data_IF_315034382954
#
_entry.id   IF_315034382954
#
_cell.length_a   1.000
_cell.length_b   1.000
_cell.length_c   1.000
_cell.angle_alpha   90.00
_cell.angle_beta   90.00
_cell.angle_gamma   90.00
#
_symmetry.space_group_name_H-M   'P 1'
#
loop_
_entity.id
_entity.type
_entity.pdbx_description
1 polymer ?
#
# COMPACT_ATOMS: atom_id res chain seq x y z
N UNK A 1 30.02 -21.07 14.62
CA UNK A 1 29.06 -20.46 14.38
C UNK A 1 27.85 -21.58 14.72
N UNK A 2 27.31 -21.94 15.80
CA UNK A 2 26.75 -22.81 16.68
C UNK A 2 25.13 -22.61 15.39
N UNK A 3 24.92 -24.21 15.20
CA UNK A 3 23.71 -23.99 14.64
C UNK A 3 22.60 -24.08 15.77
N UNK A 4 21.58 -23.18 15.30
CA UNK A 4 20.37 -22.90 16.29
C UNK A 4 19.33 -24.79 15.58
N UNK A 5 19.52 -25.30 17.06
CA UNK A 5 18.54 -26.51 17.07
C UNK A 5 17.13 -26.57 16.79
N UNK A 6 16.49 -27.09 15.88
CA UNK A 6 14.84 -27.09 15.46
C UNK A 6 14.01 -26.61 16.88
N UNK A 7 14.27 -27.08 18.04
CA UNK A 7 13.51 -26.98 19.47
C UNK A 7 13.93 -25.50 19.72
N UNK A 8 15.25 -24.56 20.00
CA UNK A 8 15.24 -23.33 20.06
C UNK A 8 14.60 -22.96 18.89
N UNK A 9 14.34 -23.25 17.89
CA UNK A 9 14.16 -21.93 16.82
C UNK A 9 12.35 -21.93 17.10
N UNK A 10 11.80 -23.11 17.54
CA UNK A 10 10.38 -23.48 18.05
C UNK A 10 9.72 -21.90 19.75
N UNK A 11 10.92 -22.76 20.33
CA UNK A 11 10.95 -21.55 21.50
C UNK A 11 10.95 -19.97 21.05
N UNK A 12 11.92 -19.69 19.73
CA UNK A 12 12.09 -18.10 19.45
C UNK A 12 11.26 -17.83 18.80
N UNK A 13 10.17 -18.71 17.55
CA UNK A 13 9.08 -18.11 16.86
C UNK A 13 7.81 -17.85 17.92
N UNK A 14 7.25 -16.43 17.59
CA UNK A 14 6.28 -16.04 18.28
C UNK A 14 5.19 -17.11 18.34
N UNK A 15 4.10 -17.12 19.45
CA UNK A 15 2.81 -17.97 19.09
C UNK A 15 1.87 -17.14 18.41
N UNK A 16 1.11 -17.66 17.11
CA UNK A 16 0.36 -17.29 16.23
C UNK A 16 -0.86 -17.76 16.32
N UNK A 17 -1.17 -18.84 17.41
CA UNK A 17 -2.45 -19.58 17.53
C UNK A 17 -3.45 -19.33 17.21
N UNK A 18 -3.61 -17.82 18.06
CA UNK A 18 -5.06 -16.98 17.75
C UNK A 18 -4.98 -16.17 16.65
N UNK A 19 -3.98 -15.99 16.00
CA UNK A 19 -4.24 -15.02 14.84
C UNK A 19 -4.99 -16.25 13.25
N UNK A 20 -4.52 -17.50 13.93
CA UNK A 20 -5.00 -18.66 12.60
C UNK A 20 -6.59 -18.32 12.56
N UNK A 21 -7.27 -18.83 13.76
CA UNK A 21 -8.39 -18.15 13.68
C UNK A 21 -9.06 -17.15 12.96
N UNK A 22 -8.36 -16.31 12.51
CA UNK A 22 -8.71 -14.60 12.19
C UNK A 22 -8.23 -15.11 10.98
N UNK A 23 -7.08 -15.58 10.44
CA UNK A 23 -6.75 -15.81 9.32
C UNK A 23 -8.11 -16.38 8.49
N UNK A 24 -7.92 -17.76 8.93
CA UNK A 24 -9.56 -19.05 8.43
C UNK A 24 -10.85 -17.64 7.94
N UNK A 25 -11.18 -16.82 8.65
CA UNK A 25 -12.25 -15.74 8.75
C UNK A 25 -11.75 -14.99 7.06
N UNK A 26 -10.75 -14.72 7.31
CA UNK A 26 -10.50 -13.84 6.47
C UNK A 26 -10.28 -13.94 5.03
N UNK A 27 -10.06 -15.22 4.98
CA UNK A 27 -9.57 -16.47 3.70
C UNK A 27 -11.29 -16.40 3.26
N UNK A 28 -12.16 -17.15 4.38
CA UNK A 28 -13.57 -17.15 3.85
C UNK A 28 -14.06 -15.40 3.21
N UNK A 29 -14.04 -14.31 3.76
CA UNK A 29 -14.40 -13.36 3.49
C UNK A 29 -13.71 -12.68 2.37
N UNK A 30 -13.08 -12.71 1.81
CA UNK A 30 -12.10 -12.86 0.46
C UNK A 30 -12.97 -13.71 -0.62
N UNK A 31 -13.09 -15.17 0.06
CA UNK A 31 -13.68 -16.17 -0.72
C UNK A 31 -15.35 -15.25 -1.17
N UNK A 32 -15.87 -14.26 -0.43
CA UNK A 32 -16.85 -13.83 -0.22
C UNK A 32 -16.91 -12.29 -1.29
N UNK A 33 -15.70 -11.75 -1.12
CA UNK A 33 -15.81 -10.49 -0.96
C UNK A 33 -16.59 -9.48 -0.37
N UNK A 34 -16.13 -9.96 0.95
CA UNK A 34 -16.33 -9.57 1.81
C UNK A 34 -15.77 -8.23 2.46
N UNK A 35 -15.34 -7.04 1.54
CA UNK A 35 -14.30 -6.24 2.02
C UNK A 35 -15.04 -5.70 3.42
N UNK A 36 -16.07 -5.26 3.89
CA UNK A 36 -15.69 -4.42 4.94
C UNK A 36 -15.42 -5.48 6.43
N UNK A 37 -15.23 -6.72 5.99
CA UNK A 37 -14.36 -7.57 7.39
C UNK A 37 -13.64 -7.06 7.64
N UNK A 38 -12.23 -6.50 6.49
CA UNK A 38 -10.80 -6.21 6.05
C UNK A 38 -10.78 -5.04 7.11
N UNK A 39 -11.89 -4.34 7.11
CA UNK A 39 -11.82 -2.56 7.63
C UNK A 39 -12.35 -3.22 8.96
N UNK A 40 -12.79 -4.15 9.76
CA UNK A 40 -12.54 -4.65 11.19
C UNK A 40 -11.19 -4.80 11.60
N UNK A 41 -10.77 -5.55 11.29
CA UNK A 41 -9.54 -6.13 10.72
C UNK A 41 -8.39 -5.01 11.07
N UNK A 42 -8.49 -4.04 10.19
CA UNK A 42 -7.13 -3.23 10.14
C UNK A 42 -7.83 -2.06 11.05
N UNK A 43 -9.30 -1.60 11.77
CA UNK A 43 -9.27 -0.85 12.71
C UNK A 43 -8.83 -1.39 14.10
N UNK A 44 -9.31 -2.76 14.47
CA UNK A 44 -9.40 -3.45 15.50
C UNK A 44 -8.12 -4.78 16.15
N UNK A 45 -7.80 -4.93 15.04
CA UNK A 45 -6.51 -5.86 15.26
C UNK A 45 -5.66 -6.11 15.70
N UNK A 46 -4.55 -6.04 16.68
CA UNK A 46 -3.52 -5.56 17.30
C UNK A 46 -2.15 -6.26 16.21
N UNK A 47 -2.44 -6.96 15.48
CA UNK A 47 -1.57 -8.21 14.80
C UNK A 47 -1.04 -7.63 14.23
N UNK A 48 -0.07 -7.02 13.65
CA UNK A 48 0.87 -6.37 12.89
C UNK A 48 0.76 -7.46 11.14
N UNK A 49 0.92 -8.79 11.35
CA UNK A 49 0.50 -9.55 10.67
C UNK A 49 -0.16 -9.56 10.23
N UNK A 50 -1.60 -9.87 11.01
CA UNK A 50 -3.18 -9.70 10.25
C UNK A 50 -3.44 -8.59 9.65
N UNK A 51 -3.31 -7.00 10.20
CA UNK A 51 -3.23 -5.63 9.14
C UNK A 51 -2.53 -5.81 7.81
N UNK A 52 -1.31 -6.82 7.64
CA UNK A 52 -0.42 -6.65 6.84
C UNK A 52 -1.41 -7.82 6.24
N UNK A 53 -1.59 -8.84 5.86
CA UNK A 53 -2.37 -9.84 5.56
C UNK A 53 -3.53 -9.07 4.80
N UNK A 54 -4.44 -8.54 5.13
CA UNK A 54 -5.44 -7.92 5.14
C UNK A 54 -5.47 -6.73 4.39
N UNK A 55 -4.32 -6.11 4.09
CA UNK A 55 -4.19 -5.29 3.33
C UNK A 55 -3.62 -5.84 2.04
N UNK A 56 -2.87 -7.14 1.94
CA UNK A 56 -3.02 -7.85 0.49
C UNK A 56 -4.39 -8.17 0.43
N UNK A 57 -4.69 -8.73 1.05
CA UNK A 57 -6.05 -9.32 0.79
C UNK A 57 -6.76 -8.63 -0.43
N UNK A 58 -7.08 -7.37 0.57
CA UNK A 58 -8.05 -6.55 -0.15
C UNK A 58 -7.41 -5.80 -1.75
N UNK A 59 -6.21 -5.85 -1.66
CA UNK A 59 -5.43 -5.39 -2.94
C UNK A 59 -5.84 -6.84 -4.13
N UNK A 60 -5.58 -7.96 -3.61
CA UNK A 60 -5.93 -9.06 -4.36
C UNK A 60 -7.35 -9.04 -5.00
N UNK A 61 -8.05 -8.70 -4.05
CA UNK A 61 -9.96 -8.18 -4.57
C UNK A 61 -9.86 -7.49 -5.77
N UNK A 62 -8.97 -7.05 -6.35
CA UNK A 62 -9.24 -6.22 -7.34
C UNK A 62 -10.46 -5.30 -7.61
N UNK A 63 -11.11 -4.82 -6.62
CA UNK A 63 -12.46 -4.56 -6.21
C UNK A 63 -12.27 -2.76 -6.03
N UNK A 64 -12.63 -1.58 -6.38
CA UNK A 64 -12.51 -0.17 -6.31
C UNK A 64 -13.11 -0.34 -4.89
N UNK A 65 -14.06 -0.77 -4.20
CA UNK A 65 -14.44 -1.03 -2.73
C UNK A 65 -13.58 -1.00 -1.97
N UNK A 66 -12.24 -1.57 -2.15
CA UNK A 66 -11.16 -2.16 -0.96
C UNK A 66 -10.90 -0.54 -0.71
N UNK A 67 -10.68 0.74 -1.84
CA UNK A 67 -9.89 1.38 -1.54
C UNK A 67 -10.21 2.38 -0.64
N UNK A 68 -11.37 3.03 -0.06
CA UNK A 68 -11.39 3.11 1.03
C UNK A 68 -10.95 3.01 2.07
N UNK A 69 -10.79 1.55 2.76
CA UNK A 69 -10.63 1.14 3.39
C UNK A 69 -8.89 0.96 3.44
N UNK A 70 -8.26 0.90 2.28
CA UNK A 70 -7.01 1.08 1.78
C UNK A 70 -6.33 2.22 2.55
N UNK A 71 -6.70 3.76 2.07
CA UNK A 71 -7.22 4.63 2.32
C UNK A 71 -6.72 4.97 3.72
N UNK A 72 -7.59 4.42 4.16
CA UNK A 72 -7.96 4.86 5.63
C UNK A 72 -6.36 4.23 6.69
N UNK A 73 -6.58 2.51 6.00
CA UNK A 73 -5.11 1.80 7.01
C UNK A 73 -3.46 2.60 6.24
N UNK A 74 -3.11 3.77 5.20
CA UNK A 74 -2.23 4.39 4.56
C UNK A 74 -2.45 5.49 5.30
N UNK A 75 -3.32 6.45 5.98
CA UNK A 75 -3.80 7.52 6.53
C UNK A 75 -3.56 7.11 8.27
N UNK A 76 -4.13 6.19 8.65
CA UNK A 76 -3.95 6.03 10.35
C UNK A 76 -3.22 4.96 10.70
N UNK A 77 -3.13 3.45 10.34
CA UNK A 77 -2.40 2.78 11.06
C UNK A 77 -0.95 3.11 11.43
N UNK A 78 -0.57 2.62 12.76
CA UNK A 78 0.23 2.82 13.87
C UNK A 78 1.33 2.40 13.13
N UNK A 79 1.02 1.15 12.33
CA UNK A 79 2.88 0.75 11.91
C UNK A 79 2.95 1.30 10.42
N UNK A 80 4.05 2.07 10.32
CA UNK A 80 4.65 2.28 8.75
C UNK A 80 4.91 1.24 7.94
N UNK A 81 5.37 0.36 8.40
CA UNK A 81 4.88 -0.81 7.55
C UNK A 81 3.97 -1.67 6.77
N UNK A 82 2.25 -1.59 7.37
CA UNK A 82 0.69 -2.06 7.15
C UNK A 82 0.99 -0.02 6.09
N UNK A 83 1.16 0.73 6.47
CA UNK A 83 0.90 2.33 5.49
C UNK A 83 1.76 2.36 4.64
N UNK A 84 3.38 1.82 4.12
CA UNK A 84 3.94 1.46 3.41
C UNK A 84 3.25 0.52 2.33
N UNK A 85 2.56 -0.81 2.68
CA UNK A 85 1.61 -1.91 2.42
C UNK A 85 0.39 -1.07 1.71
N UNK A 86 0.00 -0.35 2.22
CA UNK A 86 -1.46 0.43 1.59
C UNK A 86 -1.07 0.78 0.72
N UNK A 87 -0.25 1.95 0.74
CA UNK A 87 0.41 2.86 -0.71
C UNK A 87 0.71 1.70 -1.83
N UNK A 88 1.43 0.82 -1.65
CA UNK A 88 1.65 0.03 -2.70
C UNK A 88 0.62 -1.08 -3.34
N UNK A 89 -0.41 -1.38 -2.48
CA UNK A 89 -1.89 -1.70 -2.99
C UNK A 89 -2.10 -1.06 -3.54
N UNK A 90 -2.27 0.13 -3.17
CA UNK A 90 -3.39 1.15 -3.53
C UNK A 90 -2.48 1.84 -5.29
N UNK A 91 -1.64 1.56 -5.29
CA UNK A 91 -0.68 1.83 -6.57
C UNK A 91 -1.18 0.31 -7.29
N UNK A 92 -1.04 -1.01 -7.04
CA UNK A 92 -1.26 -2.43 -8.09
C UNK A 92 -2.68 -2.08 -8.41
N UNK A 93 -4.12 -1.48 -7.56
CA UNK A 93 -5.19 -1.50 -8.02
C UNK A 93 -5.34 -0.07 -9.41
N UNK A 94 -4.44 0.52 -9.19
CA UNK A 94 -4.65 1.22 -10.01
C UNK A 94 -5.76 2.01 -10.23
N UNK A 95 -6.62 2.43 -9.21
CA UNK A 95 -7.91 3.31 -9.37
C UNK A 95 -7.41 4.96 -8.77
N UNK A 96 -8.09 5.77 -9.61
CA UNK A 96 -8.06 7.19 -9.49
C UNK A 96 -8.39 7.49 -7.79
N UNK A 97 -9.53 7.04 -7.77
CA UNK A 97 -9.41 7.28 -6.44
C UNK A 97 -8.78 7.56 -5.20
N UNK A 98 -7.73 7.10 -5.10
CA UNK A 98 -6.79 6.72 -4.31
C UNK A 98 -5.80 7.62 -4.31
N UNK A 99 -5.52 8.53 -5.33
CA UNK A 99 -4.73 9.56 -5.98
C UNK A 99 -4.66 10.57 -4.77
N UNK A 100 -5.96 11.61 -4.21
CA UNK A 100 -6.09 12.30 -3.13
C UNK A 100 -5.37 12.05 -1.79
N UNK A 101 -5.08 11.01 -1.08
CA UNK A 101 -4.45 9.73 -0.14
C UNK A 101 -3.03 9.74 -0.56
N UNK A 102 -2.49 9.23 -1.62
CA UNK A 102 -1.29 9.23 -1.53
C UNK A 102 -0.76 10.16 -1.73
N UNK A 103 -1.47 11.25 -2.57
CA UNK A 103 -0.71 12.81 -2.16
C UNK A 103 -0.38 13.35 -1.00
N UNK A 104 -1.44 13.18 -0.33
CA UNK A 104 -1.25 13.24 1.48
C UNK A 104 -0.27 12.53 2.15
N UNK A 105 -0.18 11.54 1.81
CA UNK A 105 0.98 10.39 2.51
C UNK A 105 2.49 10.77 1.85
N UNK A 106 2.39 11.18 0.75
CA UNK A 106 3.51 11.41 0.12
C UNK A 106 4.08 13.19 0.68
N UNK A 107 3.22 13.75 0.40
CA UNK A 107 3.40 14.89 1.84
C UNK A 107 3.96 14.86 2.76
N UNK A 108 3.26 14.16 4.00
CA UNK A 108 3.00 14.23 5.16
C UNK A 108 4.08 13.40 5.77
N UNK A 109 4.00 12.18 5.19
CA UNK A 109 3.96 10.75 6.48
C UNK A 109 5.62 11.19 6.96
N UNK A 110 5.67 10.68 8.22
CA UNK A 110 6.65 10.54 8.76
C UNK A 110 7.98 9.40 8.29
N UNK A 111 7.33 8.63 8.09
CA UNK A 111 8.15 7.68 7.50
C UNK A 111 8.99 7.70 6.05
N UNK A 112 9.86 7.86 5.68
CA UNK A 112 10.62 7.81 4.47
C UNK A 112 9.95 6.56 3.51
N UNK A 113 9.85 5.56 4.05
CA UNK A 113 9.19 4.70 3.14
C UNK A 113 7.92 4.76 2.62
N UNK A 114 7.19 5.20 3.16
CA UNK A 114 5.36 5.31 2.87
C UNK A 114 5.88 6.70 1.71
N UNK A 115 6.48 7.46 2.08
CA UNK A 115 6.51 8.77 1.18
C UNK A 115 7.13 8.59 -0.45
N UNK A 116 8.22 7.79 -0.17
CA UNK A 116 8.98 6.63 -1.28
C UNK A 116 7.78 5.59 -2.39
N UNK A 117 6.76 5.07 -1.58
CA UNK A 117 5.93 4.35 -2.16
C UNK A 117 4.91 5.05 -2.58
N UNK A 118 3.97 5.87 -2.13
CA UNK A 118 3.02 6.65 -1.97
C UNK A 118 3.82 7.43 -3.62
N UNK A 119 4.32 7.82 -4.10
CA UNK A 119 5.04 8.99 -4.92
C UNK A 119 5.28 7.64 -6.08
N UNK A 120 5.76 6.42 -5.73
CA UNK A 120 5.71 4.96 -7.11
C UNK A 120 4.15 5.15 -7.25
N UNK A 121 3.88 4.96 -6.47
CA UNK A 121 2.20 4.34 -6.72
C UNK A 121 1.56 5.60 -7.52
N UNK A 122 1.40 6.57 -6.94
CA UNK A 122 0.88 7.56 -7.76
C UNK A 122 1.46 7.55 -9.32
N UNK A 123 3.01 7.00 -10.25
CA UNK A 123 3.42 7.08 -11.39
C UNK A 123 2.36 6.28 -11.73
N UNK A 124 2.18 4.79 -11.17
CA UNK A 124 1.74 3.85 -11.65
C UNK A 124 0.13 3.99 -11.41
N UNK A 125 -0.69 4.68 -11.08
CA UNK A 125 -1.97 5.39 -11.17
C UNK A 125 -1.91 6.16 -12.59
N UNK A 126 -1.11 6.91 -13.03
CA UNK A 126 -0.38 7.89 -13.90
C UNK A 126 -2.05 8.97 -14.13
N UNK A 127 -2.27 9.73 -13.04
CA UNK A 127 -3.24 10.91 -13.05
C UNK A 127 -2.46 11.78 -13.33
N UNK A 128 -2.69 13.08 -14.16
CA UNK A 128 -2.12 14.37 -14.02
C UNK A 128 -2.15 14.84 -13.19
N UNK A 129 -3.01 15.12 -12.79
CA UNK A 129 -3.49 15.44 -10.81
C UNK A 129 -2.51 15.40 -10.12
N UNK A 130 -1.60 14.45 -10.39
CA UNK A 130 -0.52 14.04 -8.95
C UNK A 130 0.89 14.88 -8.76
N UNK A 131 0.82 15.22 -10.46
CA UNK A 131 1.99 16.06 -11.31
C UNK A 131 2.59 17.66 -10.32
N UNK A 132 1.28 17.89 -9.85
CA UNK A 132 2.09 18.70 -9.22
C UNK A 132 2.81 18.50 -7.56
N UNK A 133 2.37 17.80 -6.99
CA UNK A 133 2.29 16.93 -5.61
C UNK A 133 4.07 16.03 -5.85
N UNK A 134 3.85 15.58 -6.91
CA UNK A 134 5.06 14.92 -7.15
C UNK A 134 6.40 15.89 -7.77
N UNK A 135 6.46 16.88 -8.42
CA UNK A 135 7.07 18.32 -8.41
C UNK A 135 7.67 18.99 -7.10
N UNK A 136 6.57 19.02 -6.20
CA UNK A 136 7.20 19.45 -4.61
C UNK A 136 8.51 18.02 -4.08
N UNK A 137 8.28 16.96 -4.49
CA UNK A 137 9.33 16.43 -3.93
C UNK A 137 10.12 15.76 -4.51
N UNK A 138 10.43 16.38 -5.28
CA UNK A 138 12.12 16.58 -5.88
C UNK A 138 12.98 17.30 -4.73
N UNK A 139 12.08 17.96 -3.82
CA UNK A 139 13.06 18.91 -2.96
C UNK A 139 12.73 17.86 -1.72
N UNK A 140 12.34 16.59 -1.59
CA UNK A 140 12.07 15.90 -0.41
C UNK A 140 13.32 15.90 0.29
N UNK A 141 13.54 15.72 1.72
CA UNK A 141 15.60 15.79 2.30
C UNK A 141 15.73 14.58 1.76
N UNK A 142 15.00 13.29 1.68
CA UNK A 142 15.42 11.67 0.94
C UNK A 142 15.30 11.77 0.00
N UNK A 143 16.94 11.17 -0.34
CA UNK A 143 17.11 11.01 -1.50
C UNK A 143 16.27 10.11 -2.35
N UNK A 144 16.10 8.76 -1.58
CA UNK A 144 15.10 7.87 -2.28
C UNK A 144 13.45 8.40 -2.60
N UNK A 145 13.12 9.01 -1.76
CA UNK A 145 11.78 9.80 -1.89
C UNK A 145 11.86 10.84 -3.50
N UNK A 146 13.10 11.69 -3.55
CA UNK A 146 13.04 12.86 -4.84
C UNK A 146 13.28 11.57 -5.92
N UNK A 147 14.05 10.67 -5.94
CA UNK A 147 13.98 9.55 -7.36
C UNK A 147 12.92 9.20 -7.65
N UNK A 148 12.08 8.90 -6.59
CA UNK A 148 10.31 8.59 -6.83
C UNK A 148 9.46 9.16 -7.77
N UNK A 149 9.72 10.26 -7.60
CA UNK A 149 9.03 11.92 -7.32
C UNK A 149 9.42 11.79 -9.18
N UNK A 150 10.74 11.74 -9.45
CA UNK A 150 11.36 12.16 -10.55
C UNK A 150 10.97 10.75 -11.67
N UNK A 151 10.87 9.50 -11.06
CA UNK A 151 10.51 8.46 -11.77
C UNK A 151 9.07 8.44 -11.98
N UNK A 152 7.96 8.73 -11.02
CA UNK A 152 6.84 9.14 -11.21
C UNK A 152 6.18 10.26 -12.49
N UNK A 153 7.23 11.08 -12.22
CA UNK A 153 7.10 12.20 -13.08
C UNK A 153 7.47 11.79 -14.79
N UNK A 154 8.06 10.58 -15.33
CA UNK A 154 8.92 9.96 -15.87
C UNK A 154 7.61 9.12 -16.44
N UNK A 155 6.77 8.44 -15.81
CA UNK A 155 5.36 7.37 -15.65
C UNK A 155 4.35 7.97 -16.79
N UNK A 156 4.30 9.30 -15.83
CA UNK A 156 2.97 9.73 -16.11
C UNK A 156 3.15 10.80 -17.43
N UNK A 157 4.52 10.98 -17.95
CA UNK A 157 4.70 11.62 -19.51
C UNK A 157 4.59 10.42 -20.69
N UNK A 158 5.31 8.88 -20.22
CA UNK A 158 4.57 8.04 -20.47
C UNK A 158 3.28 7.60 -21.06
N UNK A 159 2.63 7.66 -20.01
CA UNK A 159 1.51 7.12 -19.89
C UNK A 159 0.56 8.16 -20.84
N UNK A 160 0.52 9.63 -20.81
CA UNK A 160 0.36 10.82 -21.66
C UNK A 160 0.52 10.44 -23.17
N UNK A 161 1.84 10.17 -23.31
CA UNK A 161 2.35 9.75 -24.76
C UNK A 161 1.64 8.58 -25.32
N UNK A 162 1.62 7.41 -24.60
CA UNK A 162 0.69 6.21 -25.13
C UNK A 162 -1.01 6.54 -25.22
N UNK A 163 -1.48 7.06 -24.25
CA UNK A 163 -2.92 7.37 -24.28
C UNK A 163 -3.20 8.38 -25.42
N UNK A 164 -2.13 9.25 -25.89
CA UNK A 164 -2.15 10.03 -27.50
C UNK A 164 -2.24 9.32 -28.39
N UNK A 165 -1.44 8.07 -28.45
CA UNK A 165 -1.42 6.95 -29.57
C UNK A 165 -2.83 6.71 -29.85
N UNK A 166 -3.26 6.37 -28.55
CA UNK A 166 -4.39 5.39 -28.94
C UNK A 166 -5.64 5.93 -29.61
N UNK A 167 -5.72 7.16 -28.55
CA UNK A 167 -6.93 7.89 -29.44
C UNK A 167 -7.18 8.82 -30.47
N UNK A 168 -5.89 8.08 -31.24
CA UNK A 168 -5.55 8.59 -33.11
C UNK A 168 -5.73 7.15 -34.07
N UNK A 169 -6.00 6.49 -33.12
CA UNK A 169 -6.45 5.15 -34.04
C UNK A 169 -8.26 5.14 -34.03
#
# INVERSE_FOLDING_TARGET
MKSITHDETRRLAPDYSEDFETLEKMEWAFSKGEVDFFRIVLDGIPSLLLRIHAVCMLADMKDERAVPALCEALKQDPSPLVRHEAAFSLGQLEFKSAVPALLEAMANDESVLVRHESAVALGSIGEETARSGLIDRLRDPDEDVRLSAEIALADLDFLKRLRARTTRR
#
